data_IF_521387781216
#
_entry.id   IF_521387781216
#
_cell.length_a   1.000
_cell.length_b   1.000
_cell.length_c   1.000
_cell.angle_alpha   90.00
_cell.angle_beta   90.00
_cell.angle_gamma   90.00
#
_symmetry.space_group_name_H-M   'P 1'
#
loop_
_entity.id
_entity.type
_entity.pdbx_description
1 polymer ?
#
# COMPACT_ATOMS: atom_id res chain seq x y z
N UNK A 1 8.32 14.56 49.75
CA UNK A 1 7.68 13.52 48.96
C UNK A 1 7.70 13.76 47.80
N UNK A 2 8.41 13.49 47.08
CA UNK A 2 8.63 13.95 45.55
C UNK A 2 7.52 12.37 44.98
N UNK A 3 6.89 12.66 43.87
CA UNK A 3 6.44 11.54 43.29
C UNK A 3 7.42 10.76 42.35
N UNK A 4 7.71 9.62 42.58
CA UNK A 4 8.55 8.47 42.17
C UNK A 4 8.23 8.50 40.70
N UNK A 5 9.02 8.30 39.80
CA UNK A 5 9.40 7.32 38.05
C UNK A 5 7.58 7.32 38.10
N UNK A 6 7.11 7.85 37.20
CA UNK A 6 6.10 7.26 36.18
C UNK A 6 7.27 7.59 34.52
N UNK A 7 7.96 6.37 34.88
CA UNK A 7 8.92 6.10 33.59
C UNK A 7 7.80 4.94 32.75
N UNK A 8 6.42 4.98 32.27
CA UNK A 8 5.87 4.35 32.36
C UNK A 8 6.86 3.32 30.74
N UNK A 9 7.61 2.25 31.42
CA UNK A 9 7.95 1.37 30.22
C UNK A 9 6.71 1.30 29.30
N UNK A 10 6.62 2.02 28.52
CA UNK A 10 5.48 1.82 27.30
C UNK A 10 6.25 0.96 25.98
N UNK A 11 7.29 0.27 25.91
CA UNK A 11 7.75 -0.79 24.88
C UNK A 11 6.56 -1.38 24.64
N UNK A 12 6.02 -2.44 25.70
CA UNK A 12 4.50 -3.13 25.45
C UNK A 12 3.19 -2.92 24.82
N UNK A 13 3.46 -1.55 24.33
CA UNK A 13 2.37 -1.06 23.70
C UNK A 13 2.65 -0.54 21.64
N UNK A 14 3.78 -0.79 21.48
CA UNK A 14 4.00 -0.56 20.61
C UNK A 14 4.38 -2.27 19.56
N UNK A 15 3.67 -2.86 19.15
CA UNK A 15 3.93 -4.43 18.58
C UNK A 15 5.34 -4.22 17.41
N UNK A 16 5.90 -2.94 17.46
CA UNK A 16 7.23 -2.95 16.42
C UNK A 16 8.42 -2.89 17.37
N UNK A 17 8.46 -2.23 18.50
CA UNK A 17 9.17 -1.68 19.18
C UNK A 17 10.18 -2.98 19.66
N UNK A 18 10.38 -3.53 19.66
CA UNK A 18 11.28 -4.88 19.76
C UNK A 18 11.50 -5.14 18.63
N UNK A 19 11.67 -4.98 17.37
CA UNK A 19 12.31 -5.36 16.10
C UNK A 19 13.67 -4.64 16.15
N UNK A 20 14.63 -5.20 16.59
CA UNK A 20 16.33 -5.07 16.64
C UNK A 20 16.31 -4.81 14.68
N UNK A 21 16.09 -6.33 14.25
CA UNK A 21 16.21 -6.09 12.84
C UNK A 21 15.70 -5.69 11.74
N UNK A 22 15.95 -5.32 10.53
CA UNK A 22 15.40 -4.83 9.23
C UNK A 22 14.37 -6.26 9.06
N UNK A 23 13.13 -6.41 8.96
CA UNK A 23 12.78 -7.00 8.47
C UNK A 23 13.28 -7.59 6.99
N UNK A 24 13.48 -8.46 6.68
CA UNK A 24 13.81 -8.64 4.99
C UNK A 24 12.35 -8.72 4.72
N UNK A 25 11.81 -7.94 3.54
CA UNK A 25 10.65 -8.09 2.84
C UNK A 25 10.31 -9.42 2.76
N UNK A 26 8.85 -9.59 3.16
CA UNK A 26 8.33 -11.22 3.21
C UNK A 26 8.47 -11.74 1.44
N UNK A 27 8.60 -12.71 0.59
CA UNK A 27 8.54 -13.16 -0.41
C UNK A 27 7.71 -12.88 -1.17
N UNK A 28 6.56 -11.92 -0.92
CA UNK A 28 5.66 -11.14 -1.71
C UNK A 28 6.53 -10.01 -2.65
N UNK A 29 7.52 -9.09 -1.11
CA UNK A 29 8.00 -8.38 -2.27
C UNK A 29 9.49 -8.67 -2.86
N UNK A 30 9.46 -9.60 -2.63
CA UNK A 30 10.82 -10.16 -3.93
C UNK A 30 9.73 -10.81 -5.40
N UNK A 31 8.78 -10.05 -6.10
CA UNK A 31 8.55 -10.24 -6.65
C UNK A 31 8.65 -9.64 -7.61
N UNK A 32 9.20 -10.18 -9.03
CA UNK A 32 10.25 -9.52 -9.91
C UNK A 32 9.24 -8.12 -10.35
N UNK A 33 9.83 -7.98 -11.93
CA UNK A 33 9.52 -6.83 -12.52
C UNK A 33 7.67 -6.70 -12.64
N UNK A 34 7.24 -5.43 -11.74
CA UNK A 34 5.96 -5.23 -11.81
C UNK A 34 5.76 -3.90 -13.14
N UNK A 35 4.35 -3.78 -13.14
CA UNK A 35 3.91 -2.38 -13.69
C UNK A 35 2.79 -1.55 -12.43
N UNK A 36 2.89 0.00 -12.20
CA UNK A 36 1.89 -0.05 -10.85
C UNK A 36 1.43 0.94 -11.55
N UNK A 37 0.35 1.74 -10.95
CA UNK A 37 -0.36 3.17 -10.60
C UNK A 37 -0.02 3.60 -9.20
N UNK A 38 0.06 4.35 -9.31
CA UNK A 38 -0.01 5.18 -7.55
C UNK A 38 -1.28 6.19 -7.76
N UNK A 39 -1.83 5.68 -6.65
CA UNK A 39 -3.10 5.77 -6.02
C UNK A 39 -2.80 7.55 -4.82
N UNK A 40 -3.31 8.60 -5.35
CA UNK A 40 -2.85 9.96 -4.00
C UNK A 40 -4.62 10.19 -3.67
N UNK A 41 -4.57 10.84 -2.50
CA UNK A 41 -5.90 11.01 -2.74
C UNK A 41 -5.70 11.85 -0.92
N UNK A 42 -7.21 11.87 -0.03
CA UNK A 42 -6.92 12.23 1.46
C UNK A 42 -6.33 11.05 2.29
N UNK A 43 -5.33 11.32 3.46
CA UNK A 43 -4.70 10.88 4.27
C UNK A 43 -5.88 10.88 5.35
N UNK A 44 -5.15 10.02 6.55
CA UNK A 44 -6.39 9.36 7.58
C UNK A 44 -5.54 11.06 8.39
N UNK A 45 -4.36 11.92 8.60
CA UNK A 45 -5.01 13.11 8.90
C UNK A 45 -5.77 14.09 8.46
N UNK A 46 -5.95 13.73 7.45
CA UNK A 46 -6.75 15.04 6.41
C UNK A 46 -5.96 16.07 4.97
N UNK A 47 -4.60 14.96 5.35
CA UNK A 47 -3.77 16.11 4.40
C UNK A 47 -3.61 14.93 3.18
N UNK A 48 -3.41 16.08 2.44
CA UNK A 48 -3.56 15.09 0.70
C UNK A 48 -1.86 14.16 0.54
N UNK A 49 -2.09 13.27 0.21
CA UNK A 49 -0.58 12.02 0.02
C UNK A 49 -1.31 10.87 -0.92
N UNK A 50 0.54 10.29 -1.14
CA UNK A 50 -0.28 8.71 -1.70
C UNK A 50 -1.30 8.08 -0.53
N UNK A 51 -2.10 7.15 -0.94
CA UNK A 51 -3.20 6.20 -0.61
C UNK A 51 -2.32 4.81 -0.65
N UNK A 52 -1.95 4.90 -1.90
CA UNK A 52 -1.40 3.01 -2.25
C UNK A 52 -0.77 2.95 -4.11
N UNK A 53 -1.00 1.81 -4.17
CA UNK A 53 -0.16 1.86 -5.47
C UNK A 53 -1.01 0.24 -6.16
N UNK A 54 -2.42 0.11 -6.75
CA UNK A 54 -2.12 -0.91 -7.90
C UNK A 54 -0.83 -1.49 -8.48
N UNK A 55 -0.27 -2.76 -8.49
CA UNK A 55 0.51 -3.39 -8.90
C UNK A 55 0.11 -4.48 -9.97
N UNK A 56 0.85 -4.69 -10.47
CA UNK A 56 0.75 -6.26 -11.69
C UNK A 56 1.86 -6.61 -11.96
N UNK A 57 1.91 -7.63 -12.03
CA UNK A 57 3.17 -8.50 -12.75
C UNK A 57 3.43 -8.18 -13.95
N UNK A 58 4.68 -8.64 -14.74
CA UNK A 58 4.80 -8.48 -15.99
C UNK A 58 4.11 -9.50 -16.57
N UNK A 59 3.68 -10.42 -16.23
CA UNK A 59 3.49 -11.66 -16.84
C UNK A 59 1.54 -11.43 -16.79
N UNK A 60 1.00 -10.12 -16.06
CA UNK A 60 -0.37 -10.21 -15.59
C UNK A 60 -0.72 -11.03 -14.76
N UNK A 61 -0.41 -12.43 -14.81
CA UNK A 61 -1.04 -13.16 -13.94
C UNK A 61 -1.60 -12.99 -12.10
N UNK A 62 -0.11 -12.04 -11.12
CA UNK A 62 -0.55 -11.36 -10.27
C UNK A 62 -0.51 -9.92 -9.90
N UNK A 63 -1.21 -9.75 -8.74
CA UNK A 63 -1.20 -8.03 -8.65
C UNK A 63 -2.16 -7.88 -7.30
N UNK A 64 -2.17 -6.97 -6.69
CA UNK A 64 -2.73 -6.28 -5.96
C UNK A 64 -2.61 -4.91 -5.59
N UNK A 65 -2.87 -4.43 -4.20
CA UNK A 65 -3.23 -3.03 -3.63
C UNK A 65 -2.07 -3.24 -2.25
N UNK A 66 -1.23 -2.04 -2.87
CA UNK A 66 0.03 -2.03 -1.35
C UNK A 66 -0.81 -0.67 -0.90
N UNK A 67 -0.96 -0.87 0.41
CA UNK A 67 -1.40 0.29 0.79
C UNK A 67 -0.59 1.10 1.71
N UNK A 68 -0.76 2.32 1.82
CA UNK A 68 0.79 3.43 2.08
C UNK A 68 -0.11 3.34 4.09
N UNK A 69 0.68 3.22 5.06
CA UNK A 69 0.34 3.32 6.23
C UNK A 69 -0.15 4.60 6.56
N UNK A 70 -0.06 5.53 6.32
CA UNK A 70 -0.49 7.07 6.45
C UNK A 70 -2.13 7.31 5.89
N UNK A 71 -3.18 6.49 5.06
CA UNK A 71 -3.58 6.51 4.15
C UNK A 71 -4.64 5.08 4.69
N UNK A 72 -4.89 4.37 6.16
CA UNK A 72 -5.03 2.81 6.02
C UNK A 72 -6.33 2.88 5.97
N UNK A 73 -7.19 4.07 6.27
CA UNK A 73 -8.67 3.90 6.04
C UNK A 73 -9.25 3.67 4.28
N UNK A 74 -8.75 4.43 3.90
CA UNK A 74 -8.98 5.03 1.92
C UNK A 74 -8.25 3.48 1.38
N UNK A 75 -6.74 2.91 1.88
CA UNK A 75 -5.90 2.02 1.20
C UNK A 75 -6.53 0.84 1.50
N UNK A 76 -7.08 0.62 2.50
CA UNK A 76 -7.79 -0.85 3.20
C UNK A 76 -9.09 -0.48 2.49
N UNK A 77 -10.22 0.64 1.60
CA UNK A 77 -11.49 0.35 0.85
C UNK A 77 -10.53 0.02 -0.06
N UNK A 78 -9.31 0.54 -0.84
CA UNK A 78 -9.19 -0.20 -2.00
C UNK A 78 -8.33 -1.42 -2.20
N UNK A 79 -8.15 -2.00 -1.20
CA UNK A 79 -7.55 -3.43 -1.31
C UNK A 79 -9.08 -4.30 -0.64
N UNK A 80 -9.99 -3.67 -0.13
CA UNK A 80 -11.13 -4.47 -0.09
C UNK A 80 -11.67 -4.70 -1.64
N UNK A 81 -11.72 -3.54 -2.48
CA UNK A 81 -12.39 -3.04 -3.81
C UNK A 81 -11.99 -4.55 -4.57
N UNK A 82 -10.05 -4.44 -4.50
CA UNK A 82 -9.59 -5.74 -5.37
C UNK A 82 -9.88 -7.42 -5.05
N UNK A 83 -10.25 -7.48 -3.43
CA UNK A 83 -10.17 -8.38 -2.91
C UNK A 83 -11.70 -8.97 -3.61
N UNK A 84 -12.26 -8.29 -3.21
CA UNK A 84 -14.25 -8.37 -3.86
C UNK A 84 -14.42 -8.11 -5.49
N UNK A 85 -13.16 -7.64 -6.21
CA UNK A 85 -13.46 -8.36 -7.84
C UNK A 85 -12.42 -9.63 -8.00
N UNK A 86 -11.73 -10.01 -7.55
CA UNK A 86 -11.14 -11.35 -7.37
C UNK A 86 -12.22 -12.47 -7.24
N UNK A 87 -12.73 -12.24 -5.80
CA UNK A 87 -13.99 -13.23 -5.46
C UNK A 87 -15.14 -13.33 -6.17
N UNK A 88 -15.37 -12.16 -7.02
CA UNK A 88 -16.16 -12.43 -8.14
C UNK A 88 -15.80 -12.65 -9.58
N UNK A 89 -14.41 -13.34 -9.66
CA UNK A 89 -13.65 -14.36 -10.66
C UNK A 89 -12.99 -13.16 -11.88
N UNK A 90 -13.04 -12.22 -11.16
CA UNK A 90 -11.76 -11.02 -12.02
C UNK A 90 -10.62 -11.34 -11.87
N UNK A 91 -9.79 -11.24 -12.95
CA UNK A 91 -8.39 -11.59 -12.53
C UNK A 91 -7.65 -10.42 -12.53
N UNK A 92 -6.63 -10.58 -11.46
CA UNK A 92 -5.93 -8.84 -11.29
C UNK A 92 -5.18 -8.26 -12.42
N UNK A 93 -5.13 -8.56 -14.03
CA UNK A 93 -5.02 -8.24 -14.72
C UNK A 93 -6.27 -7.40 -15.18
N UNK A 94 -7.70 -7.49 -15.25
CA UNK A 94 -8.57 -7.09 -15.48
C UNK A 94 -9.09 -5.51 -14.50
N UNK A 95 -9.00 -6.14 -12.98
CA UNK A 95 -8.55 -5.14 -12.25
C UNK A 95 -8.03 -3.76 -12.53
N UNK A 96 -6.94 -4.34 -12.56
CA UNK A 96 -5.34 -3.39 -12.91
C UNK A 96 -5.77 -2.32 -14.08
N UNK A 97 -6.40 -3.18 -15.39
CA UNK A 97 -7.10 -2.67 -16.51
C UNK A 97 -7.88 -1.34 -16.15
N UNK A 98 -8.63 -2.03 -15.39
CA UNK A 98 -10.10 -0.96 -15.12
C UNK A 98 -10.03 0.07 -14.01
N UNK A 99 -8.48 0.35 -13.39
CA UNK A 99 -8.44 1.52 -12.70
C UNK A 99 -7.06 1.88 -13.58
N UNK A 100 -6.39 1.20 -14.64
CA UNK A 100 -5.54 2.26 -15.45
C UNK A 100 -6.68 2.76 -16.47
N UNK A 101 -8.06 2.95 -16.55
CA UNK A 101 -9.07 3.58 -17.48
C UNK A 101 -9.27 4.67 -16.83
N UNK A 102 -8.86 4.53 -15.44
CA UNK A 102 -8.98 5.81 -14.43
C UNK A 102 -8.26 7.22 -14.63
N UNK A 103 -7.05 6.98 -15.12
CA UNK A 103 -5.32 7.64 -14.91
C UNK A 103 -6.43 8.99 -15.00
N UNK A 104 -6.10 9.76 -14.00
CA UNK A 104 -6.61 11.49 -13.89
C UNK A 104 -7.18 11.62 -12.21
N UNK A 105 -8.19 12.30 -12.25
CA UNK A 105 -9.10 12.73 -11.27
C UNK A 105 -10.38 11.30 -11.29
N UNK A 106 -10.16 10.86 -10.32
CA UNK A 106 -11.39 9.43 -10.41
C UNK A 106 -12.24 10.10 -8.61
N UNK A 107 -13.11 11.02 -9.27
CA UNK A 107 -13.67 12.06 -7.56
C UNK A 107 -12.91 12.08 -6.50
N UNK A 108 -12.70 11.64 -5.56
CA UNK A 108 -11.80 12.00 -4.02
C UNK A 108 -10.41 11.94 -4.41
N UNK A 109 -10.11 10.92 -5.38
CA UNK A 109 -8.60 10.49 -6.05
C UNK A 109 -7.92 10.54 -7.13
N UNK A 110 -6.78 10.76 -7.11
CA UNK A 110 -5.63 10.97 -8.49
C UNK A 110 -4.93 9.69 -8.27
N UNK A 111 -5.47 9.64 -10.01
CA UNK A 111 -4.29 7.95 -10.19
C UNK A 111 -3.56 8.20 -11.35
N UNK A 112 -2.23 8.12 -10.54
CA UNK A 112 -0.74 8.74 -11.86
C UNK A 112 -1.29 7.36 -12.55
N UNK A 113 -0.57 7.65 -14.64
CA UNK A 113 -0.22 7.27 -15.16
C UNK A 113 0.61 5.96 -15.04
N UNK A 114 0.38 4.95 -15.46
CA UNK A 114 1.39 3.80 -15.51
C UNK A 114 3.02 3.96 -15.20
N UNK A 115 3.20 3.27 -14.32
CA UNK A 115 4.59 2.98 -14.16
C UNK A 115 5.36 1.56 -13.79
N UNK A 116 7.07 1.47 -14.23
CA UNK A 116 7.34 0.24 -14.09
C UNK A 116 8.68 0.33 -12.69
N UNK A 117 8.36 -0.77 -12.01
CA UNK A 117 9.54 -0.76 -11.11
C UNK A 117 10.40 -2.42 -11.69
N UNK A 118 11.29 -2.40 -11.26
CA UNK A 118 12.03 -3.74 -11.24
C UNK A 118 11.36 -5.30 -10.30
N UNK A 119 11.03 -4.16 -9.13
CA UNK A 119 10.78 -5.32 -7.90
C UNK A 119 9.63 -4.41 -7.34
N UNK A 120 8.69 -5.43 -7.00
CA UNK A 120 7.63 -5.05 -5.74
C UNK A 120 7.66 -3.94 -4.17
N UNK A 121 9.01 -4.53 -3.89
CA UNK A 121 9.76 -3.71 -3.07
C UNK A 121 9.86 -2.21 -3.37
N UNK A 122 10.17 -1.47 -4.53
CA UNK A 122 10.53 -0.72 -5.12
C UNK A 122 9.17 0.44 -4.98
N UNK A 123 8.14 -0.49 -5.33
CA UNK A 123 6.57 -0.07 -5.20
C UNK A 123 6.42 0.74 -4.42
N UNK A 124 6.34 -0.49 -2.88
CA UNK A 124 6.54 -0.62 -1.40
C UNK A 124 7.12 0.56 -1.14
N UNK A 125 8.44 1.00 -1.50
CA UNK A 125 9.05 1.96 -0.95
C UNK A 125 8.82 3.32 -1.03
N UNK A 126 7.82 3.29 -2.66
CA UNK A 126 7.19 4.83 -2.89
C UNK A 126 6.10 5.15 -2.73
N UNK A 127 5.04 4.37 -2.05
CA UNK A 127 4.11 4.23 -1.35
C UNK A 127 4.31 4.33 0.31
N UNK A 128 5.43 4.75 0.59
CA UNK A 128 6.21 5.00 2.01
C UNK A 128 5.64 3.76 3.04
N UNK A 129 5.56 2.35 2.56
CA UNK A 129 4.68 1.13 2.87
C UNK A 129 5.89 0.55 3.70
N UNK A 130 7.33 1.37 3.72
CA UNK A 130 8.61 0.58 4.25
C UNK A 130 9.05 1.12 4.84
#
# INVERSE_FOLDING_TARGET
MEPEDMRVENEELFPLAALRDPVTAPDALAEGPVRFLLVSGELDDGRWGSIGAFWLSIDGTRGGFIVAPQAIWQGSEMARSFRGALSRSWRAEDVYRYWQRQVGAAGSLMIDPQQHADTLFHVARRVGAL
#
